data_IF_558376160412
#
_entry.id   IF_558376160412
#
_cell.length_a   1.000
_cell.length_b   1.000
_cell.length_c   1.000
_cell.angle_alpha   90.00
_cell.angle_beta   90.00
_cell.angle_gamma   90.00
#
_symmetry.space_group_name_H-M   'P 1'
#
loop_
_entity.id
_entity.type
_entity.pdbx_description
1 polymer ?
#
# COMPACT_ATOMS: atom_id res chain seq x y z
N UNK A 1 21.10 12.40 -6.47
CA UNK A 1 20.84 11.86 -6.36
C UNK A 1 19.85 10.70 -5.97
N UNK A 2 19.65 9.48 -5.92
CA UNK A 2 19.23 8.96 -6.86
C UNK A 2 17.83 8.54 -5.21
N UNK A 3 16.69 8.83 -4.86
CA UNK A 3 15.89 8.91 -3.87
C UNK A 3 15.74 7.39 -3.73
N UNK A 4 15.81 6.94 -2.79
CA UNK A 4 15.39 5.32 -2.24
C UNK A 4 13.82 5.04 -2.86
N UNK A 5 13.01 3.83 -2.99
CA UNK A 5 11.97 3.80 -3.48
C UNK A 5 11.32 3.57 -1.87
N UNK A 6 10.27 4.17 -1.89
CA UNK A 6 9.47 4.14 0.09
C UNK A 6 9.12 2.72 0.13
N UNK A 7 9.29 2.40 1.33
CA UNK A 7 9.36 0.76 1.61
C UNK A 7 7.43 1.17 1.70
N UNK A 8 7.10 -0.82 1.65
CA UNK A 8 5.51 -0.54 1.79
C UNK A 8 4.71 -0.27 3.73
N UNK A 9 5.93 0.30 4.10
CA UNK A 9 5.17 1.06 5.36
C UNK A 9 5.59 1.96 5.44
N UNK A 10 6.09 2.80 4.63
CA UNK A 10 6.36 4.13 4.71
C UNK A 10 4.77 3.94 3.69
N UNK A 11 4.66 3.81 3.09
CA UNK A 11 3.40 4.16 1.80
C UNK A 11 2.01 3.69 2.69
N UNK A 12 2.11 2.72 3.39
CA UNK A 12 0.93 2.56 4.33
C UNK A 12 0.69 3.67 5.79
N UNK A 13 1.82 3.85 6.08
CA UNK A 13 1.81 4.95 6.96
C UNK A 13 1.36 6.76 6.06
N UNK A 14 2.01 6.71 5.28
CA UNK A 14 1.31 8.00 4.25
C UNK A 14 -0.39 7.85 4.28
N UNK A 15 -0.66 6.65 3.42
CA UNK A 15 -1.95 6.77 3.48
C UNK A 15 -3.02 6.78 4.40
N UNK A 16 -2.50 6.46 5.93
CA UNK A 16 -3.13 6.64 7.24
C UNK A 16 -2.96 7.82 7.68
N UNK A 17 -1.89 8.82 7.60
CA UNK A 17 -1.92 9.73 8.16
C UNK A 17 -3.08 10.64 7.12
N UNK A 18 -2.54 10.78 5.40
CA UNK A 18 -3.58 11.47 4.99
C UNK A 18 -4.81 10.65 4.66
N UNK A 19 -5.36 9.72 5.32
CA UNK A 19 -6.95 9.16 5.64
C UNK A 19 -7.41 10.03 7.20
N UNK A 20 -6.53 10.08 8.04
CA UNK A 20 -7.36 11.06 9.25
C UNK A 20 -7.11 12.22 8.79
N UNK A 21 -6.43 12.76 7.62
CA UNK A 21 -6.72 14.20 7.40
C UNK A 21 -8.04 14.56 6.09
N UNK A 22 -8.48 13.19 5.46
CA UNK A 22 -9.46 13.10 4.66
C UNK A 22 -10.80 13.77 5.80
N UNK A 23 -10.54 12.42 6.73
CA UNK A 23 -12.13 12.37 7.39
C UNK A 23 -12.37 13.55 8.25
N UNK A 24 -11.18 14.43 9.09
CA UNK A 24 -10.81 15.50 9.44
C UNK A 24 -12.25 16.74 8.89
N UNK A 25 -11.40 16.66 7.08
CA UNK A 25 -12.04 17.01 6.07
C UNK A 25 -13.34 17.20 6.19
N UNK A 26 -13.87 16.02 6.14
CA UNK A 26 -15.70 15.53 6.22
C UNK A 26 -16.22 15.94 7.03
N UNK A 27 -15.75 16.39 8.30
CA UNK A 27 -16.06 16.78 9.75
C UNK A 27 -17.48 18.44 9.02
N UNK A 28 -18.60 18.11 9.73
CA UNK A 28 -19.26 19.19 9.72
C UNK A 28 -20.14 18.78 8.12
N UNK A 29 -19.78 17.57 7.28
CA UNK A 29 -20.41 17.55 5.86
C UNK A 29 -21.87 17.84 5.69
N UNK A 30 -23.07 18.11 6.59
CA UNK A 30 -24.48 18.62 6.44
C UNK A 30 -23.83 19.89 6.21
N UNK A 31 -23.22 20.98 6.66
CA UNK A 31 -23.41 22.26 6.60
C UNK A 31 -21.46 22.70 5.08
N UNK A 32 -21.64 22.10 4.83
CA UNK A 32 -20.43 22.57 3.75
C UNK A 32 -21.06 23.09 2.71
N UNK A 33 -20.28 23.82 2.08
CA UNK A 33 -20.52 24.71 0.65
C UNK A 33 -20.13 23.98 -0.07
N UNK A 34 -20.47 24.82 -1.81
CA UNK A 34 -19.87 24.18 -2.68
C UNK A 34 -18.66 24.08 -2.63
N UNK A 35 -17.53 25.10 -2.49
CA UNK A 35 -16.11 24.88 -2.25
C UNK A 35 -16.01 23.93 -1.51
N UNK A 36 -16.38 23.54 0.23
CA UNK A 36 -16.21 22.95 0.94
C UNK A 36 -16.15 21.23 -0.02
N UNK A 37 -16.93 21.26 -0.24
CA UNK A 37 -17.43 19.73 -1.39
C UNK A 37 -16.22 19.20 -2.18
N UNK A 38 -15.98 20.71 -2.98
CA UNK A 38 -14.70 20.48 -3.93
C UNK A 38 -13.42 20.37 -3.06
N UNK A 39 -12.63 21.24 -2.27
CA UNK A 39 -12.07 20.31 -1.18
C UNK A 39 -11.89 18.87 -0.57
N UNK A 40 -13.23 18.52 -0.19
CA UNK A 40 -13.25 16.92 0.16
C UNK A 40 -13.02 16.09 -0.74
N UNK A 41 -13.91 16.41 -2.11
CA UNK A 41 -13.65 16.02 -3.41
C UNK A 41 -11.92 15.50 -4.02
N UNK A 42 -11.56 16.67 -3.94
CA UNK A 42 -9.82 16.65 -4.14
C UNK A 42 -8.89 15.83 -3.22
N UNK A 43 -9.15 16.28 -1.93
CA UNK A 43 -9.06 15.17 -0.69
C UNK A 43 -9.09 13.85 -1.06
N UNK A 44 -10.58 13.38 -1.03
CA UNK A 44 -10.69 11.56 -1.33
C UNK A 44 -9.85 11.19 -3.07
N UNK A 45 -9.93 12.24 -3.53
CA UNK A 45 -9.13 11.96 -5.17
C UNK A 45 -7.66 11.49 -4.57
N UNK A 46 -6.70 12.34 -4.35
CA UNK A 46 -5.65 11.97 -3.87
C UNK A 46 -5.55 10.66 -2.62
N UNK A 47 -6.34 10.16 -1.98
CA UNK A 47 -6.55 9.18 -1.29
C UNK A 47 -6.74 7.78 -1.98
N UNK A 48 -7.33 7.68 -2.94
CA UNK A 48 -7.30 7.19 -3.82
C UNK A 48 -5.87 6.88 -4.27
N UNK A 49 -5.13 7.76 -4.62
CA UNK A 49 -3.78 7.71 -5.15
C UNK A 49 -2.56 6.77 -4.21
N UNK A 50 -3.08 7.64 -3.26
CA UNK A 50 -2.56 6.90 -1.83
C UNK A 50 -2.50 5.13 -1.64
N UNK A 51 -3.78 4.72 -1.95
CA UNK A 51 -4.43 3.79 -1.73
C UNK A 51 -3.83 2.84 -3.36
N UNK A 52 -3.39 3.41 -4.01
CA UNK A 52 -2.75 2.40 -5.29
C UNK A 52 -1.29 2.46 -5.10
N UNK A 53 -0.72 3.25 -4.46
CA UNK A 53 0.58 3.61 -4.05
C UNK A 53 1.00 1.85 -3.29
N UNK A 54 0.05 2.34 -2.24
CA UNK A 54 -0.01 1.12 -0.96
C UNK A 54 -0.15 -0.39 -2.15
N UNK A 55 -1.14 -0.43 -2.46
CA UNK A 55 -1.58 -1.72 -3.67
C UNK A 55 -0.55 -2.37 -4.33
N UNK A 56 0.21 -1.01 -5.18
CA UNK A 56 1.51 -1.50 -5.97
C UNK A 56 2.50 -2.10 -5.05
N UNK A 57 3.19 -1.51 -4.19
CA UNK A 57 4.40 -1.60 -2.91
C UNK A 57 3.80 -2.76 -2.27
N UNK A 58 2.28 -3.68 -2.10
CA UNK A 58 2.52 -4.85 -1.66
C UNK A 58 2.66 -5.70 -2.43
N UNK A 59 1.97 -5.89 -3.92
CA UNK A 59 2.56 -6.23 -5.19
C UNK A 59 3.86 -6.49 -5.47
N UNK A 60 4.48 -5.78 -5.50
CA UNK A 60 6.37 -5.81 -5.66
C UNK A 60 6.79 -6.59 -4.33
N UNK A 61 5.92 -6.27 -2.55
CA UNK A 61 7.21 -6.90 -1.99
C UNK A 61 7.04 -8.50 -1.77
N UNK A 62 5.55 -9.02 -2.44
CA UNK A 62 5.21 -10.37 -1.80
C UNK A 62 6.16 -11.49 -2.94
N UNK A 63 6.89 -12.42 -2.69
CA UNK A 63 7.57 -12.92 -3.20
C UNK A 63 6.56 -13.55 -4.20
N UNK A 64 7.07 -13.85 -5.29
CA UNK A 64 6.56 -14.52 -6.30
C UNK A 64 6.99 -15.85 -6.25
N UNK A 65 6.64 -16.84 -5.53
CA UNK A 65 6.63 -18.54 -5.74
C UNK A 65 6.30 -18.54 -7.63
N UNK A 66 7.50 -18.66 -7.70
CA UNK A 66 7.49 -19.01 -9.25
C UNK A 66 7.41 -20.61 -8.80
N UNK A 67 6.07 -21.17 -9.24
CA UNK A 67 5.86 -22.94 -8.94
C UNK A 67 6.20 -23.57 -10.50
N UNK A 68 7.82 -23.77 -10.36
CA UNK A 68 8.64 -24.03 -11.31
C UNK A 68 9.67 -25.00 -10.70
N UNK A 69 9.85 -24.82 -9.14
CA UNK A 69 11.07 -25.62 -8.32
C UNK A 69 10.31 -26.57 -7.26
N UNK A 70 9.02 -26.98 -6.93
CA UNK A 70 8.38 -28.05 -6.60
C UNK A 70 9.02 -29.11 -6.96
N UNK A 71 10.17 -29.90 -7.26
CA UNK A 71 10.07 -31.07 -7.44
C UNK A 71 11.85 -31.24 -8.03
N UNK A 72 12.48 -31.71 -6.77
CA UNK A 72 13.60 -32.24 -6.51
C UNK A 72 14.54 -31.55 -5.62
N UNK A 73 14.06 -31.88 -4.59
CA UNK A 73 15.26 -32.50 -3.28
C UNK A 73 15.06 -33.83 -2.81
N UNK A 74 15.99 -33.98 -3.94
CA UNK A 74 16.23 -35.93 -3.25
C UNK A 74 16.66 -35.87 -2.15
N UNK A 75 16.08 -36.11 -1.00
CA UNK A 75 16.74 -36.93 -0.03
C UNK A 75 18.26 -37.06 0.22
N UNK A 76 18.45 -36.46 0.58
CA UNK A 76 20.29 -36.72 1.07
C UNK A 76 20.21 -37.92 2.57
N UNK A 77 20.20 -38.94 2.18
CA UNK A 77 20.45 -40.12 3.13
C UNK A 77 21.59 -39.74 3.85
N UNK A 78 21.61 -38.98 4.79
CA UNK A 78 22.88 -39.91 5.80
C UNK A 78 22.52 -41.49 6.30
N UNK A 79 23.48 -41.96 5.66
CA UNK A 79 23.43 -43.85 6.40
C UNK A 79 24.55 -43.60 6.41
N UNK A 80 25.25 -44.06 7.37
CA UNK A 80 26.51 -44.33 8.29
C UNK A 80 26.87 -46.00 8.02
N UNK A 81 27.99 -45.72 7.54
CA UNK A 81 29.06 -47.27 7.61
C UNK A 81 28.38 -48.95 6.80
#
# INVERSE_FOLDING_TARGET
MITPKPLLSENVKDFMDYALDVIKSMDGAPEHSIEDQSIVNEKLAKLKEYLELVSISYHETVPKINAANELTDNFSGTGHS
#
